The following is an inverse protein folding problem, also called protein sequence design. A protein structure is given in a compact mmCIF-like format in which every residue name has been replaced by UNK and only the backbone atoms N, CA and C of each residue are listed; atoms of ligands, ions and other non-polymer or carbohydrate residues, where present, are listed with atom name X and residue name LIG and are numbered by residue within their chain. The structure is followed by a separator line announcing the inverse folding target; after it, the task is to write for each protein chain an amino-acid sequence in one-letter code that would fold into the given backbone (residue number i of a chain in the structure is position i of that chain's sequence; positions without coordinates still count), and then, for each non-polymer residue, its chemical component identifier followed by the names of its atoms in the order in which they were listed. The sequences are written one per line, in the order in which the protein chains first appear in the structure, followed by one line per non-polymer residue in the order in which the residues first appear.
data_IF_897278026960
#
_entry.id   IF_897278026960
#
_cell.length_a   1.000
_cell.length_b   1.000
_cell.length_c   1.000
_cell.angle_alpha   90.00
_cell.angle_beta   90.00
_cell.angle_gamma   90.00
#
_symmetry.space_group_name_H-M   'P 1'
#
loop_
_entity.id
_entity.type
_entity.pdbx_description
1 polymer ?
#
# COMPACT_ATOMS: atom_id res chain seq x y z
N UNK A 1 18.78 50.80 38.16
CA UNK A 1 18.23 49.18 37.67
C UNK A 1 19.37 48.65 36.71
N UNK A 2 20.48 47.71 37.04
CA UNK A 2 21.28 47.40 36.56
C UNK A 2 22.34 48.16 35.12
N UNK A 3 23.18 48.59 34.59
CA UNK A 3 24.47 48.21 34.40
C UNK A 3 24.54 47.12 33.90
N UNK A 4 25.53 46.82 32.81
CA UNK A 4 26.95 47.29 32.51
C UNK A 4 27.38 47.12 30.91
N UNK A 5 28.00 48.29 30.49
CA UNK A 5 29.68 48.31 29.74
C UNK A 5 29.34 47.89 28.33
N UNK A 6 29.61 48.04 27.46
CA UNK A 6 29.99 48.41 26.28
C UNK A 6 31.67 47.56 25.91
N UNK A 7 31.57 47.48 24.99
CA UNK A 7 32.22 47.42 23.82
C UNK A 7 33.78 45.83 23.43
N UNK A 8 33.77 45.63 22.51
CA UNK A 8 34.13 45.61 21.06
C UNK A 8 34.92 44.45 20.20
N UNK A 9 34.75 44.17 19.04
CA UNK A 9 35.53 43.74 18.12
C UNK A 9 35.80 42.52 18.03
N UNK A 10 35.95 41.44 16.99
CA UNK A 10 37.15 40.95 15.93
C UNK A 10 36.90 39.23 16.05
N UNK A 11 37.01 38.62 15.52
CA UNK A 11 37.37 37.99 13.82
C UNK A 11 37.45 36.60 14.01
N UNK A 12 36.62 36.33 12.39
CA UNK A 12 36.85 35.36 12.23
C UNK A 12 38.28 34.56 12.80
N UNK A 13 38.45 32.98 13.23
CA UNK A 13 39.04 32.28 13.78
C UNK A 13 38.79 30.68 13.19
N UNK A 14 39.94 29.97 12.75
CA UNK A 14 40.27 28.94 11.85
C UNK A 14 39.96 27.58 12.37
N UNK A 15 39.75 26.40 12.04
CA UNK A 15 39.72 25.16 12.09
C UNK A 15 40.75 24.38 12.39
N UNK A 16 40.72 23.99 13.72
CA UNK A 16 41.53 23.05 14.05
C UNK A 16 40.99 21.19 14.42
N UNK A 17 41.92 20.20 13.83
CA UNK A 17 41.41 19.29 13.94
C UNK A 17 41.85 18.13 15.41
N UNK A 18 40.79 17.56 16.61
CA UNK A 18 41.37 17.26 17.97
C UNK A 18 40.24 16.96 18.55
N UNK A 19 40.27 15.52 18.36
CA UNK A 19 38.87 14.55 19.43
C UNK A 19 38.88 15.07 20.96
N UNK A 20 37.81 15.56 21.47
CA UNK A 20 36.96 14.77 22.73
C UNK A 20 35.18 14.56 22.42
N UNK A 21 35.08 13.08 22.74
CA UNK A 21 33.67 12.97 23.00
C UNK A 21 32.23 13.81 23.45
N UNK A 22 31.53 14.11 23.14
CA UNK A 22 30.84 14.29 24.19
C UNK A 22 29.59 13.72 23.56
N UNK A 23 28.39 13.65 24.54
CA UNK A 23 27.24 12.23 24.47
C UNK A 23 25.73 13.36 23.69
N UNK A 24 25.23 12.25 23.35
CA UNK A 24 23.92 13.13 22.69
C UNK A 24 23.14 13.64 21.81
N UNK A 25 23.29 12.77 20.84
CA UNK A 25 22.30 13.37 20.02
C UNK A 25 21.90 11.95 19.12
N UNK A 26 21.06 11.33 19.85
CA UNK A 26 20.29 10.39 19.31
C UNK A 26 18.95 11.43 18.64
N UNK A 27 19.16 11.72 17.44
CA UNK A 27 18.05 12.18 17.02
C UNK A 27 16.95 11.00 17.01
N UNK A 28 15.18 11.33 17.25
CA UNK A 28 14.65 10.40 16.99
C UNK A 28 14.31 9.86 15.74
N UNK A 29 14.81 8.53 15.19
CA UNK A 29 14.62 8.37 14.20
C UNK A 29 13.07 8.91 13.94
N UNK A 30 12.89 9.54 13.31
CA UNK A 30 11.21 9.71 12.65
C UNK A 30 11.12 8.25 11.65
N UNK A 31 11.46 7.16 11.96
CA UNK A 31 10.61 6.06 10.88
C UNK A 31 9.57 7.32 10.25
N UNK A 32 9.81 7.37 9.57
CA UNK A 32 8.27 7.98 8.67
C UNK A 32 8.29 6.44 7.91
N UNK A 33 6.73 5.91 8.42
CA UNK A 33 6.97 4.71 7.97
C UNK A 33 6.32 5.09 6.36
N UNK A 34 7.32 4.19 5.83
CA UNK A 34 7.70 4.21 4.35
C UNK A 34 6.11 3.86 3.51
N UNK A 35 5.58 4.58 2.77
CA UNK A 35 4.06 3.81 2.24
C UNK A 35 4.61 2.31 1.53
N UNK A 36 3.72 1.47 1.63
CA UNK A 36 3.61 -0.17 1.11
C UNK A 36 3.88 -0.26 -0.17
N UNK A 37 4.90 -1.58 -0.45
CA UNK A 37 5.18 -1.90 -2.16
C UNK A 37 4.23 -2.80 -2.38
N UNK A 38 3.66 -2.92 -3.89
CA UNK A 38 2.75 -4.37 -3.96
C UNK A 38 4.28 -5.53 -3.87
N UNK A 39 5.46 -5.35 -3.79
CA UNK A 39 6.57 -6.68 -3.11
C UNK A 39 6.00 -6.83 -1.88
N UNK A 40 6.21 -5.29 -0.93
CA UNK A 40 5.46 -6.07 0.69
C UNK A 40 4.29 -6.82 0.38
N UNK A 41 3.05 -6.65 -0.22
CA UNK A 41 1.63 -6.85 -0.61
C UNK A 41 2.22 -8.82 -0.85
N UNK A 42 3.00 -8.98 -2.34
CA UNK A 42 3.43 -10.49 -2.21
C UNK A 42 4.02 -10.83 -1.58
N UNK A 43 5.24 -10.58 -0.59
CA UNK A 43 5.71 -11.42 0.56
C UNK A 43 4.41 -11.65 1.54
N UNK A 44 3.41 -11.03 1.84
CA UNK A 44 2.23 -11.45 2.57
C UNK A 44 1.25 -12.34 1.87
N UNK A 45 0.67 -11.73 1.17
CA UNK A 45 -0.68 -13.20 0.29
C UNK A 45 0.24 -13.90 -0.51
N UNK A 46 0.10 -15.27 0.26
CA UNK A 46 0.73 -16.19 -0.98
C UNK A 46 -0.37 -16.87 -1.93
N UNK A 47 -1.84 -16.58 -1.34
CA UNK A 47 -2.96 -16.80 -2.26
C UNK A 47 -3.11 -16.46 -3.49
N UNK A 48 -2.50 -17.25 -4.76
CA UNK A 48 -2.95 -17.28 -6.04
C UNK A 48 -4.32 -17.58 -6.58
N UNK A 49 -5.14 -16.63 -7.39
CA UNK A 49 -6.86 -16.69 -7.88
C UNK A 49 -6.59 -17.10 -9.27
N UNK A 50 -7.50 -18.21 -9.83
CA UNK A 50 -7.23 -18.91 -10.84
C UNK A 50 -8.14 -18.47 -11.72
N UNK A 51 -9.28 -18.59 -10.87
CA UNK A 51 -11.06 -17.95 -11.11
C UNK A 51 -11.56 -19.12 -11.55
N UNK A 52 -11.49 -20.43 -10.71
CA UNK A 52 -12.49 -21.92 -10.67
C UNK A 52 -12.55 -22.17 -9.68
N UNK A 53 -12.24 -21.39 -8.68
CA UNK A 53 -12.42 -22.02 -6.84
C UNK A 53 -13.16 -22.09 -6.47
N UNK A 54 -14.39 -21.24 -7.03
CA UNK A 54 -16.12 -21.07 -6.67
C UNK A 54 -16.22 -19.96 -5.80
N UNK A 55 -17.33 -19.79 -4.96
CA UNK A 55 -17.88 -18.61 -4.86
C UNK A 55 -17.21 -18.09 -3.63
N UNK A 56 -16.87 -19.20 -2.36
CA UNK A 56 -16.98 -19.51 -0.92
C UNK A 56 -15.04 -18.68 -1.33
N UNK A 57 -14.07 -19.50 -1.92
CA UNK A 57 -12.85 -19.22 -2.21
C UNK A 57 -12.77 -17.89 -2.78
N UNK A 58 -13.38 -17.62 -3.76
CA UNK A 58 -13.56 -15.83 -4.06
C UNK A 58 -13.59 -14.94 -3.18
N UNK A 59 -14.84 -14.89 -2.76
CA UNK A 59 -15.21 -13.92 -1.32
C UNK A 59 -13.92 -14.18 -0.08
N UNK A 60 -13.48 -14.98 0.11
CA UNK A 60 -12.54 -15.25 1.38
C UNK A 60 -11.00 -14.80 0.57
N UNK A 61 -10.48 -15.04 -0.68
CA UNK A 61 -9.43 -14.40 -1.33
C UNK A 61 -9.72 -13.39 -1.39
N UNK A 62 -10.85 -12.54 -1.95
CA UNK A 62 -11.11 -11.07 -2.15
C UNK A 62 -10.66 -10.51 -0.67
N UNK A 63 -11.38 -10.87 0.71
CA UNK A 63 -11.22 -10.38 1.76
C UNK A 63 -9.48 -10.60 2.41
N UNK A 64 -8.77 -11.44 2.27
CA UNK A 64 -7.42 -11.69 2.34
C UNK A 64 -6.47 -10.74 1.77
N UNK A 65 -6.94 -10.54 0.29
CA UNK A 65 -5.53 -9.76 -0.38
C UNK A 65 -5.89 -8.58 0.60
N UNK A 66 -7.35 -7.27 0.43
CA UNK A 66 -7.63 -6.64 0.96
C UNK A 66 -7.15 -6.17 2.66
N UNK A 67 -6.94 -7.76 3.61
CA UNK A 67 -6.41 -7.60 5.00
C UNK A 67 -4.94 -7.66 4.30
N UNK A 68 -4.17 -7.88 3.82
CA UNK A 68 -2.94 -7.77 2.79
C UNK A 68 -2.44 -6.78 2.60
N UNK A 69 -3.62 -5.61 2.05
CA UNK A 69 -2.99 -4.55 1.30
C UNK A 69 -3.26 -3.51 2.75
N UNK A 70 -3.63 -3.83 3.41
CA UNK A 70 -4.47 -2.87 4.92
C UNK A 70 -2.84 -3.29 5.77
N UNK A 71 -2.30 -4.51 5.97
CA UNK A 71 -1.11 -4.80 6.26
C UNK A 71 0.33 -4.25 5.97
N UNK A 72 0.20 -4.08 5.05
CA UNK A 72 1.02 -3.77 4.03
C UNK A 72 1.44 -2.26 4.25
N UNK A 73 0.13 -1.55 4.54
CA UNK A 73 0.03 -0.17 4.53
C UNK A 73 -0.20 0.77 2.86
N UNK A 74 -0.65 -0.39 1.93
CA UNK A 74 -0.27 0.17 0.27
C UNK A 74 -1.12 1.64 -0.11
N UNK A 75 -0.49 1.76 -0.64
CA UNK A 75 -1.50 3.31 -1.40
C UNK A 75 -2.96 2.82 -2.06
N UNK A 76 -3.87 2.87 -1.71
CA UNK A 76 -5.36 3.04 -1.94
C UNK A 76 -5.20 2.70 -3.63
N UNK A 77 -4.55 3.74 -4.20
CA UNK A 77 -3.90 3.16 -6.21
C UNK A 77 -3.88 2.26 -6.15
N UNK A 78 -2.98 1.72 -5.81
CA UNK A 78 -2.07 0.59 -6.06
C UNK A 78 -2.99 -1.27 -6.05
N UNK A 79 -4.05 -1.01 -5.18
CA UNK A 79 -4.90 -1.91 -4.62
C UNK A 79 -5.18 -2.98 -6.08
N UNK A 80 -5.74 -2.31 -6.52
CA UNK A 80 -6.25 -2.90 -7.62
C UNK A 80 -5.37 -3.63 -8.72
N UNK A 81 -4.17 -2.95 -8.87
CA UNK A 81 -2.82 -3.63 -9.51
C UNK A 81 -2.32 -4.80 -8.71
N UNK A 82 -2.29 -4.83 -7.25
CA UNK A 82 -1.51 -5.25 -6.34
C UNK A 82 -2.51 -6.78 -6.45
N UNK A 83 -3.66 -6.74 -6.18
CA UNK A 83 -5.09 -7.90 -6.27
C UNK A 83 -4.58 -8.55 -7.88
N UNK A 84 -4.56 -7.74 -8.90
CA UNK A 84 -4.19 -8.36 -10.32
C UNK A 84 -3.05 -9.11 -10.51
N UNK A 85 -1.70 -8.96 -9.43
CA UNK A 85 -0.73 -9.23 -9.55
C UNK A 85 -0.75 -10.98 -9.11
N UNK A 86 -1.63 -11.13 -8.51
CA UNK A 86 -2.52 -12.56 -7.89
C UNK A 86 -3.76 -13.21 -9.09
N UNK A 87 -3.77 -12.74 -9.97
CA UNK A 87 -4.41 -13.37 -11.00
C UNK A 87 -3.78 -13.72 -12.16
N UNK A 88 -4.14 -15.39 -12.10
CA UNK A 88 -3.73 -16.51 -13.35
C UNK A 88 -5.16 -16.84 -13.71
N UNK A 89 -4.59 -17.61 -15.29
CA UNK A 89 -5.52 -18.46 -15.57
C UNK A 89 -6.92 -17.45 -16.26
N UNK A 90 -8.21 -17.86 -15.89
CA UNK A 90 -9.39 -17.40 -16.34
C UNK A 90 -9.36 -16.07 -15.22
N UNK A 91 -9.12 -15.77 -14.19
CA UNK A 91 -8.79 -14.67 -13.57
C UNK A 91 -7.99 -13.41 -14.38
N UNK A 92 -6.92 -13.96 -14.49
CA UNK A 92 -5.85 -13.03 -15.35
C UNK A 92 -6.50 -12.81 -16.90
N UNK A 93 -7.29 -13.39 -17.56
CA UNK A 93 -7.66 -13.34 -18.81
C UNK A 93 -8.85 -12.28 -18.53
N UNK A 94 -10.21 -12.57 -17.86
CA UNK A 94 -11.02 -11.43 -17.35
C UNK A 94 -10.57 -10.54 -17.17
N UNK A 95 -9.72 -9.82 -16.09
CA UNK A 95 -8.51 -8.77 -16.12
C UNK A 95 -8.41 -7.93 -17.21
N UNK A 96 -7.72 -8.85 -18.15
CA UNK A 96 -6.65 -7.92 -19.34
C UNK A 96 -8.02 -7.86 -20.32
N UNK A 97 -9.55 -8.86 -20.73
CA UNK A 97 -10.24 -8.57 -21.46
C UNK A 97 -11.27 -7.69 -21.51
N UNK A 98 -11.60 -7.38 -19.89
CA UNK A 98 -13.08 -6.88 -19.29
C UNK A 98 -12.55 -5.44 -19.37
N UNK A 99 -12.65 -4.47 -20.33
CA UNK A 99 -12.36 -3.18 -20.26
C UNK A 99 -12.56 -2.36 -18.84
N UNK A 100 -13.52 -2.41 -17.88
CA UNK A 100 -14.23 -2.13 -16.95
C UNK A 100 -13.24 -2.70 -15.80
N UNK A 101 -12.64 -3.91 -15.71
CA UNK A 101 -11.73 -4.62 -14.79
C UNK A 101 -10.60 -3.90 -14.88
N UNK A 102 -10.06 -3.87 -16.20
CA UNK A 102 -8.56 -3.14 -16.34
C UNK A 102 -8.29 -0.98 -16.27
N UNK A 103 -9.38 -0.76 -15.76
CA UNK A 103 -9.38 0.99 -16.57
C UNK A 103 -8.49 1.65 -15.10
N UNK A 104 -7.75 2.45 -15.57
CA UNK A 104 -7.22 3.12 -14.70
C UNK A 104 -7.94 4.27 -14.08
N UNK A 105 -7.66 3.88 -12.37
CA UNK A 105 -8.09 4.49 -11.30
C UNK A 105 -9.22 3.94 -10.84
N UNK A 106 -9.87 2.68 -11.27
CA UNK A 106 -10.52 1.88 -10.52
C UNK A 106 -10.50 2.10 -8.87
N UNK A 107 -11.29 2.22 -8.73
CA UNK A 107 -11.13 2.11 -7.10
C UNK A 107 -11.35 0.75 -6.79
N UNK A 108 -10.98 0.84 -5.53
CA UNK A 108 -11.23 -0.76 -4.93
C UNK A 108 -12.46 -0.99 -4.86
N UNK A 109 -13.62 -0.52 -4.23
CA UNK A 109 -14.75 -0.80 -3.87
C UNK A 109 -15.50 -1.09 -5.66
N UNK A 110 -14.97 -0.22 -6.31
CA UNK A 110 -15.72 -0.63 -8.06
C UNK A 110 -15.18 -1.98 -8.69
N UNK A 111 -14.30 -2.29 -8.15
CA UNK A 111 -12.97 -3.64 -8.51
C UNK A 111 -14.08 -4.74 -8.17
N UNK A 112 -14.29 -4.51 -6.59
CA UNK A 112 -14.68 -5.49 -5.77
C UNK A 112 -15.93 -6.26 -6.21
N UNK A 113 -16.80 -4.90 -6.99
CA UNK A 113 -18.21 -5.33 -7.47
C UNK A 113 -18.05 -6.06 -9.23
N UNK A 114 -17.01 -5.73 -9.96
CA UNK A 114 -16.80 -5.67 -10.83
C UNK A 114 -16.14 -7.34 -10.45
N UNK A 115 -15.73 -7.99 -9.80
CA UNK A 115 -15.43 -9.07 -9.25
C UNK A 115 -16.18 -10.43 -9.13
N UNK A 116 -17.08 -9.70 -8.27
CA UNK A 116 -18.38 -10.37 -7.72
C UNK A 116 -19.20 -10.69 -9.04
N UNK A 117 -19.75 -9.50 -9.34
CA UNK A 117 -20.17 -10.01 -11.08
C UNK A 117 -19.56 -10.81 -11.60
N UNK A 118 -18.53 -10.51 -11.76
CA UNK A 118 -17.79 -11.96 -12.70
C UNK A 118 -17.95 -13.46 -11.79
N UNK A 119 -17.46 -13.68 -10.62
CA UNK A 119 -17.31 -14.86 -9.84
C UNK A 119 -18.20 -15.45 -9.25
N UNK A 120 -19.36 -14.58 -9.16
CA UNK A 120 -20.35 -15.14 -8.10
C UNK A 120 -21.70 -14.70 -9.04
N UNK A 121 -21.65 -15.90 -10.11
CA UNK A 121 -23.01 -15.33 -11.12
C UNK A 121 -24.32 -16.05 -10.59
N UNK A 122 -24.15 -17.03 -9.55
CA UNK A 122 -25.71 -17.59 -9.03
C UNK A 122 -26.07 -16.21 -7.75
N UNK A 123 -25.41 -15.04 -7.91
CA UNK A 123 -26.02 -13.63 -6.80
C UNK A 123 -26.62 -13.24 -7.74
N UNK A 124 -26.43 -12.99 -9.09
CA UNK A 124 -26.86 -11.97 -10.11
C UNK A 124 -28.32 -13.08 -10.10
N UNK A 125 -28.79 -13.66 -10.68
CA UNK A 125 -30.07 -14.59 -10.89
C UNK A 125 -30.44 -14.72 -9.79
N UNK A 126 -30.77 -14.51 -8.82
CA UNK A 126 -31.22 -14.52 -7.94
C UNK A 126 -31.94 -12.95 -7.66
N UNK A 127 -31.45 -12.04 -7.56
CA UNK A 127 -31.85 -10.95 -7.87
C UNK A 127 -32.96 -10.28 -8.89
N UNK A 128 -32.73 -11.28 -10.30
CA UNK A 128 -33.42 -10.40 -11.33
C UNK A 128 -34.71 -11.67 -11.28
N UNK A 129 -35.33 -12.95 -10.23
CA UNK A 129 -36.12 -13.55 -10.26
C UNK A 129 -37.22 -13.31 -9.10
N UNK A 130 -36.97 -12.16 -8.45
CA UNK A 130 -37.94 -11.82 -6.81
C UNK A 130 -38.25 -10.78 -7.06
#
# INVERSE_FOLDING_TARGET
MENSHQLALAAVERVAPGTVQGPTGQQPYQQQSRPGTVLDFRKMSSRDFTGTEGILYADDWLEDVQRSMELAELPRALWVSAAASRFFDIALTWYRTDPRASVRGLTWENFRRLFKEKFFPDVALTALEG
#
